data_IF_837468028052
#
_entry.id   IF_837468028052
#
_cell.length_a   1.000
_cell.length_b   1.000
_cell.length_c   1.000
_cell.angle_alpha   90.00
_cell.angle_beta   90.00
_cell.angle_gamma   90.00
#
_symmetry.space_group_name_H-M   'P 1'
#
loop_
_entity.id
_entity.type
_entity.pdbx_description
1 polymer ?
#
# COMPACT_ATOMS: atom_id res chain seq x y z
N UNK A 1 20.57 5.61 16.47
CA UNK A 1 19.43 6.15 15.94
C UNK A 1 19.38 5.51 14.59
N UNK A 2 19.95 5.32 14.24
CA UNK A 2 19.80 4.52 12.43
C UNK A 2 18.33 3.41 12.52
N UNK A 3 18.23 2.32 13.38
CA UNK A 3 17.43 1.52 12.85
C UNK A 3 15.90 2.11 13.68
N UNK A 4 15.80 3.06 14.41
CA UNK A 4 14.53 3.83 14.97
C UNK A 4 13.70 4.47 14.16
N UNK A 5 13.85 5.00 13.03
CA UNK A 5 13.59 5.38 11.73
C UNK A 5 13.15 4.49 10.54
N UNK A 6 14.09 3.25 10.51
CA UNK A 6 13.67 2.04 9.53
C UNK A 6 12.22 1.01 10.39
N UNK A 7 12.11 1.03 12.09
CA UNK A 7 11.27 -0.10 12.61
C UNK A 7 9.82 1.41 12.48
N UNK A 8 10.42 2.27 12.41
CA UNK A 8 8.86 3.48 11.84
C UNK A 8 8.29 3.47 10.48
N UNK A 9 8.95 3.18 9.90
CA UNK A 9 8.83 3.39 8.10
C UNK A 9 8.46 1.66 8.00
N UNK A 10 8.73 0.88 8.61
CA UNK A 10 7.90 -0.52 8.58
C UNK A 10 6.82 -0.81 9.36
N UNK A 11 6.61 -0.13 10.88
CA UNK A 11 5.35 -0.01 11.09
C UNK A 11 4.18 1.07 9.98
N UNK A 12 4.72 1.79 9.60
CA UNK A 12 4.10 2.74 8.66
C UNK A 12 3.50 1.70 7.34
N UNK A 13 4.04 1.13 7.04
CA UNK A 13 4.19 0.27 5.84
C UNK A 13 2.82 -1.01 6.28
N UNK A 14 3.28 -1.30 7.36
CA UNK A 14 2.43 -2.31 7.43
C UNK A 14 0.66 -2.65 8.23
N UNK A 15 0.63 -0.95 8.54
CA UNK A 15 -0.53 -0.31 8.80
C UNK A 15 -1.24 0.35 7.79
N UNK A 16 -0.51 0.58 6.24
CA UNK A 16 -0.97 1.36 5.35
C UNK A 16 -1.48 -0.24 4.56
N UNK A 17 -1.14 -1.73 4.45
CA UNK A 17 -1.10 -2.80 4.29
C UNK A 17 -2.16 -3.37 5.09
N UNK A 18 -2.89 -3.45 5.84
CA UNK A 18 -3.19 -4.04 7.01
C UNK A 18 -5.09 -3.14 6.42
N UNK A 19 -4.90 -1.61 6.11
CA UNK A 19 -6.00 -0.57 5.67
C UNK A 19 -6.49 -1.09 4.05
N UNK A 20 -5.66 -1.43 3.08
CA UNK A 20 -5.31 -2.00 1.91
C UNK A 20 -6.24 -3.28 2.04
N UNK A 21 -6.25 -4.53 2.69
CA UNK A 21 -7.00 -4.99 2.88
C UNK A 21 -8.41 -5.11 3.46
N UNK A 22 -9.31 -3.61 3.68
CA UNK A 22 -10.24 -4.10 3.73
C UNK A 22 -10.66 -2.59 2.76
N UNK A 23 -9.99 -2.49 1.71
CA UNK A 23 -10.50 -1.16 0.82
C UNK A 23 -11.30 -1.91 -0.36
N UNK A 24 -12.60 -1.26 -0.60
CA UNK A 24 -13.16 -1.17 -1.80
C UNK A 24 -12.15 -0.93 -3.10
N UNK A 25 -12.95 -1.90 -4.14
CA UNK A 25 -12.50 -1.10 -5.94
C UNK A 25 -12.33 0.29 -5.56
N UNK A 26 -13.15 1.48 -5.58
CA UNK A 26 -12.94 2.86 -5.56
C UNK A 26 -12.29 3.66 -4.83
N UNK A 27 -11.60 3.14 -3.34
CA UNK A 27 -11.22 3.38 -2.74
C UNK A 27 -9.61 2.69 -3.26
N UNK A 28 -9.48 1.97 -3.29
CA UNK A 28 -8.16 1.26 -4.08
C UNK A 28 -7.51 2.32 -5.35
N UNK A 29 -8.44 2.46 -6.35
CA UNK A 29 -8.40 3.23 -7.35
C UNK A 29 -8.00 4.61 -7.05
N UNK A 30 -8.30 5.33 -6.11
CA UNK A 30 -7.99 6.36 -5.39
C UNK A 30 -6.58 6.01 -4.73
N UNK A 31 -6.34 5.16 -3.84
CA UNK A 31 -5.20 4.75 -3.11
C UNK A 31 -4.00 5.02 -4.17
N UNK A 32 -4.05 4.57 -5.47
CA UNK A 32 -3.68 4.30 -6.73
C UNK A 32 -2.57 5.28 -7.08
N UNK A 33 -3.84 6.31 -7.36
CA UNK A 33 -2.89 7.53 -7.82
C UNK A 33 -2.55 8.54 -6.47
N UNK A 34 -2.90 7.85 -5.50
CA UNK A 34 -1.98 9.22 -4.21
C UNK A 34 -0.71 8.60 -4.38
N UNK A 35 -0.65 7.15 -4.46
CA UNK A 35 0.96 6.23 -4.68
C UNK A 35 1.77 6.78 -5.42
N UNK A 36 1.16 6.91 -7.18
CA UNK A 36 2.05 7.07 -7.95
C UNK A 36 2.70 8.40 -7.82
N UNK A 37 1.63 9.37 -6.63
CA UNK A 37 2.34 10.83 -6.81
C UNK A 37 3.71 10.95 -5.46
N UNK A 38 3.09 10.07 -4.47
CA UNK A 38 4.58 9.82 -3.50
C UNK A 38 5.57 9.10 -3.86
N UNK A 39 5.85 8.30 -5.31
CA UNK A 39 6.87 7.73 -5.75
C UNK A 39 7.39 8.90 -6.41
N UNK A 40 6.63 9.22 -7.27
CA UNK A 40 7.19 10.64 -8.20
C UNK A 40 7.56 11.53 -6.94
N UNK A 41 7.75 12.03 -5.96
CA UNK A 41 7.78 12.93 -5.13
C UNK A 41 8.91 12.28 -4.16
N UNK A 42 9.16 11.28 -4.48
CA UNK A 42 10.00 10.40 -3.48
C UNK A 42 9.99 10.42 -1.72
N UNK A 43 8.38 10.41 -1.51
CA UNK A 43 8.13 10.28 -0.49
C UNK A 43 7.73 9.10 0.24
N UNK A 44 8.15 7.81 -0.65
CA UNK A 44 7.92 6.36 -0.79
C UNK A 44 9.24 5.93 -1.30
N UNK A 45 10.13 4.98 -0.17
CA UNK A 45 10.89 4.15 -1.04
C UNK A 45 10.64 3.32 -1.79
N UNK A 46 11.44 2.48 -2.99
CA UNK A 46 10.88 1.40 -3.92
C UNK A 46 10.68 0.23 -3.29
N UNK A 47 11.05 0.20 -2.36
CA UNK A 47 10.52 -0.94 -1.51
C UNK A 47 9.53 -0.82 -0.65
N UNK A 48 8.81 -0.01 -0.45
CA UNK A 48 7.49 -0.35 0.42
C UNK A 48 6.40 0.04 -0.97
N UNK A 49 6.99 0.88 -1.82
CA UNK A 49 5.80 0.68 -3.11
C UNK A 49 5.91 -0.75 -3.98
N UNK A 50 6.84 -1.43 -3.66
CA UNK A 50 6.70 -3.11 -3.87
C UNK A 50 5.79 -3.93 -3.51
N UNK A 51 5.68 -3.48 -1.43
CA UNK A 51 4.87 -3.95 -1.01
C UNK A 51 4.03 -3.63 -0.74
N UNK A 52 3.49 -2.71 -0.66
CA UNK A 52 2.03 -1.84 -1.10
C UNK A 52 1.52 -2.26 -2.33
N UNK A 53 1.96 -2.43 -3.38
CA UNK A 53 1.61 -2.85 -5.13
C UNK A 53 1.12 -4.87 -4.14
N UNK A 54 2.34 -5.21 -4.10
CA UNK A 54 1.85 -6.95 -3.64
C UNK A 54 0.50 -6.94 -2.25
N UNK A 55 -0.14 -5.87 -2.21
CA UNK A 55 -1.06 -5.76 -0.99
C UNK A 55 -2.40 -5.26 -1.37
N UNK A 56 -2.29 -4.46 -2.64
CA UNK A 56 -2.87 -4.04 -3.57
C UNK A 56 -3.34 -5.32 -4.86
N UNK A 57 -2.85 -5.77 -5.49
CA UNK A 57 -3.20 -6.90 -5.55
C UNK A 57 -3.79 -8.54 -5.13
N UNK A 58 -3.27 -8.48 -3.85
CA UNK A 58 -4.46 -9.48 -3.66
C UNK A 58 -5.62 -8.78 -2.94
N UNK A 59 -5.82 -7.62 -2.27
CA UNK A 59 -6.78 -7.16 -1.92
C UNK A 59 -8.09 -7.20 -3.67
N UNK A 60 -7.22 -6.71 -4.45
CA UNK A 60 -8.28 -6.76 -6.04
C UNK A 60 -8.51 -8.39 -6.52
N UNK A 61 -7.46 -9.38 -6.40
CA UNK A 61 -8.38 -10.73 -6.26
C UNK A 61 -9.30 -10.99 -5.46
N UNK A 62 -9.62 -11.03 -4.38
CA UNK A 62 -10.41 -10.86 -3.34
C UNK A 62 -11.75 -10.47 -3.41
N UNK A 63 -11.50 -9.08 -4.01
CA UNK A 63 -12.69 -8.29 -4.83
C UNK A 63 -12.88 -9.08 -5.74
N UNK A 64 -12.26 -9.78 -6.68
CA UNK A 64 -12.69 -10.15 -8.16
C UNK A 64 -13.27 -11.69 -7.57
N UNK A 65 -13.16 -12.38 -6.51
CA UNK A 65 -13.14 -13.39 -6.01
C UNK A 65 -15.09 -13.60 -5.52
N UNK A 66 -14.95 -12.94 -4.07
CA UNK A 66 -16.25 -11.80 -3.57
C UNK A 66 -17.73 -11.66 -5.08
N UNK A 67 -16.75 -11.28 -6.26
CA UNK A 67 -18.04 -10.98 -7.18
C UNK A 67 -18.53 -11.92 -7.94
N UNK A 68 -17.77 -13.07 -8.22
CA UNK A 68 -17.89 -14.75 -8.53
C UNK A 68 -19.13 -15.59 -7.83
#
# INVERSE_FOLDING_TARGET
MRNRKAAEVNADVEARIAQIEQMTLEQIATFQGRMLADIATGRIAPREASAIDHALRKRLKAIEQELR
#
